data_IF_909540753578
#
_entry.id   IF_909540753578
#
_cell.length_a   1.000
_cell.length_b   1.000
_cell.length_c   1.000
_cell.angle_alpha   90.00
_cell.angle_beta   90.00
_cell.angle_gamma   90.00
#
_symmetry.space_group_name_H-M   'P 1'
#
loop_
_entity.id
_entity.type
_entity.pdbx_description
1 polymer ?
#
# COMPACT_ATOMS: atom_id res chain seq x y z
N UNK A 1 11.79 -28.56 21.51
CA UNK A 1 11.97 -28.67 20.28
C UNK A 1 11.23 -27.67 19.46
N UNK A 2 11.29 -26.46 18.48
CA UNK A 2 11.06 -25.33 17.86
C UNK A 2 9.90 -26.11 17.00
N UNK A 3 8.63 -26.05 17.64
CA UNK A 3 7.90 -26.65 16.38
C UNK A 3 7.35 -26.05 15.19
N UNK A 4 7.79 -26.35 14.17
CA UNK A 4 7.67 -25.73 12.61
C UNK A 4 6.25 -25.12 13.10
N UNK A 5 6.25 -24.03 12.74
CA UNK A 5 4.75 -22.91 12.24
C UNK A 5 4.52 -23.21 10.94
N UNK A 6 4.67 -24.20 10.48
CA UNK A 6 4.69 -24.32 9.20
C UNK A 6 4.41 -25.98 9.31
N UNK A 7 2.83 -25.87 8.90
CA UNK A 7 2.62 -27.80 8.23
C UNK A 7 2.81 -28.46 7.05
N UNK A 8 2.52 -29.59 7.05
CA UNK A 8 3.18 -30.68 5.90
C UNK A 8 2.89 -30.16 4.84
N UNK A 9 1.32 -29.51 4.72
CA UNK A 9 0.47 -29.41 3.92
C UNK A 9 0.99 -27.95 3.09
N UNK A 10 1.51 -27.15 3.83
CA UNK A 10 1.69 -25.68 3.42
C UNK A 10 3.33 -25.96 2.95
N UNK A 11 4.11 -26.77 3.81
CA UNK A 11 5.45 -27.19 3.31
C UNK A 11 5.24 -27.31 1.88
N UNK A 12 4.16 -28.58 1.37
CA UNK A 12 4.67 -29.26 -0.35
C UNK A 12 3.87 -28.16 -1.07
N UNK A 13 2.86 -27.11 -0.13
CA UNK A 13 2.77 -25.86 -0.94
C UNK A 13 3.89 -25.03 -1.64
N UNK A 14 4.99 -24.65 -0.59
CA UNK A 14 5.75 -23.77 -0.58
C UNK A 14 6.79 -24.00 -1.74
N UNK A 15 6.95 -25.61 -2.28
CA UNK A 15 7.84 -25.84 -3.45
C UNK A 15 7.77 -25.30 -4.82
N UNK A 16 6.09 -24.99 -4.47
CA UNK A 16 5.82 -24.34 -5.95
C UNK A 16 5.69 -22.44 -5.43
N UNK A 17 5.80 -22.00 -4.66
CA UNK A 17 6.25 -20.38 -4.53
C UNK A 17 7.25 -20.45 -5.00
N UNK A 18 7.67 -19.24 -5.08
CA UNK A 18 9.49 -18.16 -5.91
C UNK A 18 10.10 -18.25 -4.64
N UNK A 19 11.36 -18.74 -5.42
CA UNK A 19 12.25 -18.39 -4.08
C UNK A 19 12.27 -17.45 -2.86
N UNK A 20 12.24 -16.24 -3.45
CA UNK A 20 11.91 -14.88 -3.01
C UNK A 20 10.93 -15.07 -1.42
N UNK A 21 9.51 -15.43 -2.06
CA UNK A 21 8.38 -15.21 -0.77
C UNK A 21 8.68 -16.55 -0.04
N UNK A 22 9.04 -17.60 -0.67
CA UNK A 22 8.94 -19.42 0.55
C UNK A 22 10.38 -18.68 1.19
N UNK A 23 11.36 -17.86 0.94
CA UNK A 23 12.47 -17.69 1.95
C UNK A 23 12.00 -16.50 3.32
N UNK A 24 10.73 -15.46 2.46
CA UNK A 24 10.39 -14.62 3.70
C UNK A 24 9.17 -15.39 4.49
N UNK A 25 8.43 -16.75 3.63
CA UNK A 25 7.60 -17.10 4.67
C UNK A 25 8.45 -17.89 5.80
N UNK A 26 9.38 -18.40 5.51
CA UNK A 26 10.52 -19.47 6.57
C UNK A 26 10.66 -18.51 7.54
N UNK A 27 11.32 -17.21 7.26
CA UNK A 27 11.64 -16.27 7.96
C UNK A 27 10.74 -15.41 9.20
N UNK A 28 9.74 -15.79 8.16
CA UNK A 28 8.11 -15.41 9.20
C UNK A 28 8.05 -16.38 10.26
N UNK A 29 7.74 -18.03 9.43
CA UNK A 29 7.73 -18.63 10.62
C UNK A 29 8.81 -19.60 11.66
N UNK A 30 9.79 -18.24 11.34
CA UNK A 30 10.86 -18.64 12.16
C UNK A 30 10.85 -17.52 13.41
N UNK A 31 9.96 -16.24 13.25
CA UNK A 31 9.90 -15.25 13.57
C UNK A 31 10.89 -14.35 13.36
N UNK A 32 11.27 -14.26 12.64
CA UNK A 32 12.74 -12.82 12.20
C UNK A 32 12.46 -12.29 11.54
N UNK A 33 11.09 -12.10 10.44
CA UNK A 33 10.43 -11.17 9.66
C UNK A 33 10.03 -10.17 10.40
N UNK A 34 10.39 -9.08 10.05
CA UNK A 34 11.15 -7.63 11.47
C UNK A 34 8.99 -7.05 11.15
N UNK A 35 8.53 -7.18 10.27
CA UNK A 35 6.96 -7.02 9.70
C UNK A 35 6.22 -7.68 10.29
N UNK A 36 6.40 -8.88 10.70
CA UNK A 36 4.90 -9.74 11.58
C UNK A 36 5.25 -9.06 13.04
N UNK A 37 4.56 -8.27 13.68
CA UNK A 37 4.43 -7.70 15.04
C UNK A 37 3.78 -8.59 15.99
N UNK A 38 2.62 -9.35 15.66
CA UNK A 38 2.10 -10.13 16.07
C UNK A 38 2.31 -11.52 16.48
N UNK A 39 1.65 -12.27 17.60
CA UNK A 39 1.82 -13.24 17.54
C UNK A 39 0.70 -14.11 16.96
N UNK A 40 1.55 -15.34 16.95
CA UNK A 40 0.31 -16.43 15.65
C UNK A 40 1.38 -17.88 16.10
N UNK A 41 0.73 -18.99 16.17
CA UNK A 41 1.28 -20.29 16.31
C UNK A 41 1.25 -20.97 14.51
N UNK A 42 0.76 -20.86 13.16
CA UNK A 42 0.66 -21.37 12.17
C UNK A 42 0.89 -20.33 11.13
N UNK A 43 2.01 -20.53 10.19
CA UNK A 43 1.15 -19.74 8.84
C UNK A 43 1.05 -20.73 7.37
N UNK A 44 0.00 -20.02 7.11
CA UNK A 44 -0.16 -21.09 5.53
C UNK A 44 -0.56 -20.36 4.54
N UNK A 45 -0.31 -20.66 2.98
CA UNK A 45 -0.44 -20.14 1.65
C UNK A 45 -1.67 -20.53 1.64
N UNK A 46 -3.03 -19.55 1.64
CA UNK A 46 -4.24 -19.93 1.36
C UNK A 46 -4.87 -19.77 -0.29
N UNK A 47 -4.01 -19.29 -0.77
CA UNK A 47 -4.15 -18.66 -2.25
C UNK A 47 -3.45 -19.18 -3.74
N UNK A 48 -3.20 -20.34 -3.53
CA UNK A 48 -2.24 -20.54 -4.58
C UNK A 48 -0.67 -20.37 -4.40
N UNK A 49 0.22 -20.50 -5.78
CA UNK A 49 1.58 -20.40 -5.09
C UNK A 49 2.18 -19.35 -6.07
N UNK A 50 1.20 -18.87 -7.33
CA UNK A 50 1.74 -17.68 -7.92
C UNK A 50 1.68 -16.34 -7.04
N UNK A 51 2.47 -15.16 -7.45
CA UNK A 51 1.99 -14.12 -6.45
C UNK A 51 1.28 -13.40 -7.15
N UNK A 52 0.37 -12.60 -7.09
CA UNK A 52 -0.70 -11.84 -7.21
C UNK A 52 -0.22 -10.70 -7.51
N UNK A 53 -0.26 -9.71 -9.09
CA UNK A 53 0.13 -8.26 -9.33
C UNK A 53 -0.45 -8.19 -8.55
N UNK A 54 -0.22 -6.36 -8.79
CA UNK A 54 -0.96 -5.36 -7.60
C UNK A 54 -1.89 -4.74 -7.96
N UNK A 55 -3.00 -5.77 -8.48
CA UNK A 55 -4.50 -5.25 -9.19
C UNK A 55 -5.37 -4.78 -8.03
N UNK A 56 -5.08 -5.60 -6.40
CA UNK A 56 -6.64 -4.87 -5.94
C UNK A 56 -6.15 -3.95 -4.84
N UNK A 57 -4.97 -3.22 -4.90
CA UNK A 57 -4.34 -1.45 -4.67
C UNK A 57 -3.84 -0.59 -6.40
N UNK A 58 -4.71 -0.18 -6.92
CA UNK A 58 -4.21 0.93 -7.91
C UNK A 58 -2.66 1.51 -7.41
N UNK A 59 -2.16 1.64 -6.29
CA UNK A 59 -1.24 2.50 -6.19
C UNK A 59 0.21 1.41 -5.36
N UNK A 60 -0.13 0.17 -5.85
CA UNK A 60 0.92 -0.74 -5.04
C UNK A 60 1.43 -0.89 -6.47
N UNK A 61 2.82 -1.22 -6.31
CA UNK A 61 3.78 -2.03 -7.14
C UNK A 61 4.44 -2.67 -7.17
N UNK A 62 4.14 -4.02 -6.33
CA UNK A 62 4.73 -4.93 -5.25
C UNK A 62 3.78 -6.24 -5.78
N UNK A 63 4.62 -7.29 -5.99
CA UNK A 63 3.70 -8.46 -5.73
C UNK A 63 3.36 -9.12 -4.51
N UNK A 64 2.27 -9.69 -4.48
CA UNK A 64 2.48 -10.80 -2.69
C UNK A 64 1.78 -11.95 -3.00
N UNK A 65 1.94 -12.37 -1.62
CA UNK A 65 1.37 -13.82 -1.93
C UNK A 65 0.06 -13.79 -0.65
N UNK A 66 -0.91 -14.37 -0.95
CA UNK A 66 -1.73 -14.21 0.60
C UNK A 66 -1.39 -15.14 1.61
N UNK A 67 -1.06 -15.16 2.71
CA UNK A 67 -0.97 -15.72 3.51
C UNK A 67 -2.05 -15.49 4.54
N UNK A 68 -2.10 -16.62 5.95
CA UNK A 68 -3.02 -17.04 6.64
C UNK A 68 -2.63 -17.06 8.18
N UNK A 69 -2.57 -16.27 9.09
CA UNK A 69 -1.77 -16.82 10.34
C UNK A 69 -2.82 -17.46 11.41
N UNK A 70 -2.57 -18.38 11.85
CA UNK A 70 -3.67 -19.10 12.60
C UNK A 70 -2.85 -18.97 14.08
N UNK A 71 -3.86 -18.82 15.16
CA UNK A 71 -3.66 -18.61 16.86
C UNK A 71 -3.29 -16.96 16.90
N UNK A 72 -3.58 -16.18 16.08
CA UNK A 72 -3.01 -14.82 16.44
C UNK A 72 -4.83 -13.80 17.20
N UNK A 73 -4.49 -13.21 17.81
CA UNK A 73 -5.64 -12.51 19.09
C UNK A 73 -6.80 -11.61 18.17
N UNK A 74 -8.23 -12.65 18.51
CA UNK A 74 -8.93 -12.36 17.91
C UNK A 74 -9.46 -12.99 16.34
N UNK A 75 -8.21 -14.19 16.05
CA UNK A 75 -8.63 -14.97 15.40
C UNK A 75 -7.80 -14.97 14.17
N UNK A 76 -8.00 -15.79 13.20
CA UNK A 76 -6.93 -16.12 11.71
C UNK A 76 -7.08 -14.61 11.27
N UNK A 77 -5.80 -14.25 10.84
CA UNK A 77 -5.34 -12.74 10.04
C UNK A 77 -5.04 -13.21 8.55
N UNK A 78 -5.74 -12.78 7.88
CA UNK A 78 -5.39 -13.06 6.42
C UNK A 78 -4.32 -11.96 6.04
N UNK A 79 -3.45 -11.94 5.51
CA UNK A 79 -2.50 -10.79 5.03
C UNK A 79 -1.71 -11.15 3.82
N UNK A 80 -1.26 -10.00 2.97
CA UNK A 80 -0.74 -10.10 1.73
C UNK A 80 0.86 -10.03 2.52
N UNK A 81 1.61 -10.99 1.81
CA UNK A 81 2.82 -10.85 2.43
C UNK A 81 3.77 -10.61 1.15
N UNK A 82 4.19 -9.06 0.83
CA UNK A 82 4.87 -8.64 -0.72
C UNK A 82 6.08 -9.06 -0.62
N UNK A 83 7.03 -9.11 -1.69
CA UNK A 83 8.23 -9.56 -2.28
C UNK A 83 9.54 -8.97 -1.58
N UNK A 84 9.21 -7.29 -0.73
CA UNK A 84 9.85 -6.97 -0.34
C UNK A 84 9.94 -7.67 1.59
N UNK A 85 9.53 -8.16 1.63
CA UNK A 85 9.43 -9.25 3.47
C UNK A 85 7.89 -8.00 3.99
N UNK A 86 7.47 -6.91 3.21
CA UNK A 86 6.23 -6.68 4.52
C UNK A 86 5.05 -7.11 4.63
N UNK A 87 4.38 -6.89 5.48
CA UNK A 87 2.91 -7.45 5.14
C UNK A 87 1.92 -6.19 5.30
N UNK A 88 0.55 -6.50 4.49
CA UNK A 88 -0.26 -5.96 4.84
C UNK A 88 -1.55 -6.63 5.31
N UNK A 89 -2.30 -6.72 6.30
CA UNK A 89 -3.47 -7.17 6.38
C UNK A 89 -4.58 -7.09 5.25
N UNK A 90 -5.52 -7.45 5.22
CA UNK A 90 -6.72 -7.28 4.18
C UNK A 90 -7.54 -6.10 4.99
N UNK A 91 -7.44 -5.92 6.33
CA UNK A 91 -8.17 -4.68 6.89
C UNK A 91 -7.24 -3.58 6.36
N UNK A 92 -5.74 -3.69 6.97
CA UNK A 92 -4.78 -2.36 6.74
C UNK A 92 -5.42 -2.06 4.75
N UNK A 93 -5.40 -2.77 4.15
CA UNK A 93 -5.83 -2.52 2.74
C UNK A 93 -6.86 -2.06 2.80
N UNK A 94 -8.49 -2.36 3.18
CA UNK A 94 -9.28 -1.49 3.34
C UNK A 94 -9.33 -0.36 4.01
N UNK A 95 -8.80 -0.51 5.04
CA UNK A 95 -8.30 0.92 5.60
C UNK A 95 -7.37 1.86 4.47
N UNK A 96 -6.86 1.84 4.25
CA UNK A 96 -5.70 2.66 3.21
C UNK A 96 -6.61 2.75 2.48
N UNK A 97 -7.74 2.05 1.57
CA UNK A 97 -8.64 2.51 0.24
C UNK A 97 -9.94 3.83 1.29
N UNK A 98 -10.24 3.32 2.37
CA UNK A 98 -11.05 4.26 2.97
C UNK A 98 -10.64 5.55 3.18
N UNK A 99 -9.02 5.63 3.72
CA UNK A 99 -8.59 7.13 4.23
C UNK A 99 -8.38 7.58 2.61
N UNK A 100 -7.97 7.24 1.17
CA UNK A 100 -8.07 7.48 0.24
C UNK A 100 -9.26 8.54 -0.21
N UNK A 101 -10.75 7.66 -0.30
CA UNK A 101 -11.50 8.10 -0.24
C UNK A 101 -12.29 9.09 0.68
N UNK A 102 -11.78 9.36 1.89
CA UNK A 102 -12.63 10.46 2.88
C UNK A 102 -11.30 11.52 2.73
N UNK A 103 -9.82 11.85 2.42
CA UNK A 103 -9.11 12.24 1.57
C UNK A 103 -9.82 13.14 0.22
N UNK A 104 -9.78 12.43 -0.96
CA UNK A 104 -10.55 12.72 -1.84
C UNK A 104 -12.10 13.75 -1.46
N UNK A 105 -12.63 13.37 -0.80
CA UNK A 105 -14.01 14.25 -0.23
C UNK A 105 -13.71 15.36 0.60
N UNK A 106 -12.67 15.44 1.57
CA UNK A 106 -12.11 16.62 1.87
C UNK A 106 -11.50 17.47 0.88
N UNK A 107 -10.93 17.00 0.21
CA UNK A 107 -10.15 18.53 -0.66
C UNK A 107 -10.65 18.66 -1.65
N UNK A 108 -12.12 18.13 -2.52
CA UNK A 108 -13.10 19.10 -3.15
C UNK A 108 -14.19 19.75 -2.52
N UNK A 109 -14.29 19.15 -0.61
CA UNK A 109 -15.05 20.23 0.25
C UNK A 109 -14.27 21.83 0.13
N UNK A 110 -13.04 21.03 0.78
CA UNK A 110 -11.61 22.50 0.56
C UNK A 110 -11.59 23.34 -0.49
N UNK A 111 -12.16 23.08 -1.92
CA UNK A 111 -11.50 23.30 -2.75
C UNK A 111 -13.12 24.17 -3.21
N UNK A 112 -14.07 23.64 -2.94
CA UNK A 112 -15.62 24.58 -3.19
C UNK A 112 -16.09 25.54 -2.04
N UNK A 113 -15.04 25.76 -0.93
CA UNK A 113 -14.93 26.91 -0.80
C UNK A 113 -14.25 28.02 -1.28
N UNK A 114 -13.50 27.85 -2.28
CA UNK A 114 -12.75 29.02 -2.84
C UNK A 114 -12.68 28.58 -4.51
N UNK A 115 -13.91 28.83 -4.90
CA UNK A 115 -14.44 28.71 -6.36
C UNK A 115 -13.25 29.56 -7.11
N UNK A 116 -12.94 30.79 -6.99
CA UNK A 116 -12.28 31.68 -8.12
C UNK A 116 -10.73 30.80 -8.16
N UNK A 117 -10.08 30.47 -6.91
CA UNK A 117 -8.84 29.32 -6.90
C UNK A 117 -8.63 28.21 -8.39
N UNK A 118 -10.19 27.54 -8.88
CA UNK A 118 -10.39 26.76 -10.11
C UNK A 118 -8.95 25.38 -9.73
N UNK A 119 -8.66 25.13 -7.82
CA UNK A 119 -8.32 24.31 -8.08
C UNK A 119 -8.42 22.81 -8.33
N UNK A 120 -9.58 22.38 -8.74
CA UNK A 120 -9.64 21.02 -8.84
C UNK A 120 -9.14 20.43 -10.17
N UNK A 121 -9.20 21.24 -11.26
CA UNK A 121 -8.48 20.92 -12.76
C UNK A 121 -6.92 20.43 -12.24
N UNK A 122 -6.64 21.28 -11.76
CA UNK A 122 -4.94 21.15 -11.28
C UNK A 122 -5.32 20.11 -10.40
N UNK A 123 -4.97 19.68 -9.42
CA UNK A 123 -5.67 18.62 -8.60
C UNK A 123 -5.71 17.18 -9.09
N UNK A 124 -6.61 17.01 -10.01
CA UNK A 124 -7.04 15.95 -10.98
C UNK A 124 -5.91 15.80 -12.44
N UNK A 125 -5.37 16.80 -12.39
CA UNK A 125 -4.33 16.84 -13.66
C UNK A 125 -3.00 15.89 -13.17
N UNK A 126 -2.37 16.80 -11.32
CA UNK A 126 -1.18 15.93 -10.65
C UNK A 126 -1.67 14.59 -10.36
N UNK A 127 -2.88 14.24 -9.71
CA UNK A 127 -3.02 12.82 -9.41
C UNK A 127 -2.89 11.92 -10.38
N UNK A 128 -3.52 11.87 -11.98
CA UNK A 128 -3.40 11.31 -13.26
C UNK A 128 -1.90 11.18 -13.52
N UNK A 129 -1.48 12.34 -13.83
CA UNK A 129 0.45 12.36 -13.51
C UNK A 129 1.09 11.07 -12.57
N UNK A 130 0.83 11.05 -11.93
CA UNK A 130 1.18 10.38 -10.66
C UNK A 130 0.85 9.10 -10.18
N UNK A 131 -0.88 8.71 -11.23
CA UNK A 131 -1.16 7.53 -11.13
C UNK A 131 -0.30 6.89 -12.59
N UNK A 132 -0.20 7.97 -13.65
CA UNK A 132 0.37 6.80 -14.31
C UNK A 132 1.88 6.57 -14.44
N UNK A 133 2.70 7.45 -13.64
CA UNK A 133 3.71 6.76 -13.09
C UNK A 133 4.12 5.60 -12.38
N UNK A 134 3.07 5.24 -11.55
CA UNK A 134 3.00 4.40 -10.98
C UNK A 134 2.25 2.95 -11.74
N UNK A 135 1.68 3.28 -12.84
CA UNK A 135 1.35 2.32 -13.66
C UNK A 135 2.88 1.91 -14.28
N UNK A 136 3.13 3.05 -14.81
CA UNK A 136 4.59 2.09 -15.81
C UNK A 136 5.65 1.69 -15.19
N UNK A 137 5.57 2.32 -13.43
CA UNK A 137 7.10 1.21 -12.70
C UNK A 137 6.68 0.02 -12.51
N UNK A 138 4.95 -0.25 -12.60
CA UNK A 138 4.60 -1.58 -11.85
C UNK A 138 5.13 -2.58 -13.16
N UNK A 139 4.93 -2.34 -14.05
CA UNK A 139 5.18 -3.46 -15.30
C UNK A 139 6.02 -3.34 -15.57
N UNK A 140 7.49 -2.36 -15.10
CA UNK A 140 8.52 -1.92 -15.45
C UNK A 140 9.53 -3.60 -15.18
N UNK A 141 10.27 -4.63 -15.54
CA UNK A 141 10.79 -5.72 -15.28
C UNK A 141 11.92 -5.78 -15.14
N UNK A 142 12.44 -4.28 -15.73
CA UNK A 142 13.99 -3.81 -15.61
C UNK A 142 14.09 -3.33 -14.46
N UNK A 143 13.27 -2.93 -13.75
CA UNK A 143 13.45 -2.27 -12.31
C UNK A 143 12.98 -3.01 -10.90
N UNK A 144 13.96 -2.94 -10.30
CA UNK A 144 13.90 -3.89 -9.08
C UNK A 144 12.15 -3.15 -8.09
N UNK A 145 12.70 -4.54 -6.62
CA UNK A 145 11.19 -3.99 -5.82
C UNK A 145 11.52 -2.75 -5.16
N UNK A 146 12.67 -2.03 -4.74
CA UNK A 146 13.06 -0.90 -4.39
C UNK A 146 12.90 0.03 -5.31
N UNK A 147 13.71 -0.03 -6.14
CA UNK A 147 13.30 1.14 -7.43
C UNK A 147 12.00 1.30 -7.78
N UNK A 148 11.27 0.31 -7.82
CA UNK A 148 9.51 0.61 -7.98
C UNK A 148 8.57 1.54 -6.75
N UNK A 149 9.26 1.34 -5.73
CA UNK A 149 9.31 1.48 -4.38
C UNK A 149 9.12 2.90 -4.55
N UNK A 150 10.59 3.17 -4.67
CA UNK A 150 11.38 4.73 -4.64
C UNK A 150 10.66 5.75 -5.68
N UNK A 151 10.27 5.26 -7.26
CA UNK A 151 9.67 5.91 -8.00
C UNK A 151 7.94 6.29 -7.92
N UNK A 152 7.10 5.30 -7.32
CA UNK A 152 6.25 5.47 -6.01
C UNK A 152 6.32 6.41 -5.35
N UNK A 153 7.20 6.41 -4.26
CA UNK A 153 7.36 7.62 -3.88
C UNK A 153 7.59 8.71 -4.05
N UNK A 154 8.69 9.05 -5.16
CA UNK A 154 8.75 10.27 -5.78
C UNK A 154 7.23 10.66 -6.66
N UNK A 155 6.84 9.89 -6.95
CA UNK A 155 5.66 10.47 -7.37
C UNK A 155 4.31 10.58 -6.86
N UNK A 156 4.47 10.44 -5.85
CA UNK A 156 3.44 10.62 -4.37
C UNK A 156 4.01 12.01 -3.78
N UNK A 157 5.57 12.16 -3.99
CA UNK A 157 6.17 13.44 -3.21
C UNK A 157 5.41 14.58 -4.39
N UNK A 158 5.74 14.64 -5.35
CA UNK A 158 4.99 15.66 -6.65
C UNK A 158 3.57 15.85 -6.34
N UNK A 159 3.09 14.76 -6.07
CA UNK A 159 1.46 15.45 -6.07
C UNK A 159 0.96 15.94 -4.47
N UNK A 160 2.10 15.38 -3.77
CA UNK A 160 2.00 15.80 -2.41
C UNK A 160 2.04 17.42 -2.32
N UNK A 161 3.33 18.05 -3.26
CA UNK A 161 3.72 19.45 -3.40
C UNK A 161 2.72 20.00 -4.18
N UNK A 162 1.56 19.84 -5.02
CA UNK A 162 0.35 19.95 -5.53
C UNK A 162 -0.37 20.53 -4.42
N UNK A 163 -0.62 19.47 -3.70
CA UNK A 163 -2.02 19.75 -2.21
C UNK A 163 -1.31 20.93 -1.46
N UNK A 164 -0.04 21.13 -0.76
CA UNK A 164 0.55 22.25 -0.52
C UNK A 164 0.40 23.36 -0.92
N UNK A 165 0.63 23.47 -1.91
CA UNK A 165 0.62 24.74 -2.46
C UNK A 165 -0.86 25.26 -2.92
N UNK A 166 -1.68 24.14 -3.04
CA UNK A 166 -3.30 24.71 -3.38
C UNK A 166 -3.54 24.78 -1.71
N UNK A 167 -3.02 24.14 -0.96
CA UNK A 167 -3.40 24.91 0.44
C UNK A 167 -2.98 26.25 0.81
N UNK A 168 -1.79 26.73 0.41
CA UNK A 168 -1.05 27.77 1.58
C UNK A 168 -2.36 28.79 -0.06
N UNK A 169 -2.27 28.83 -1.27
CA UNK A 169 -3.08 29.36 -1.71
C UNK A 169 -4.77 29.60 -0.95
N UNK A 170 -5.24 28.37 -0.74
CA UNK A 170 -6.81 28.96 0.22
C UNK A 170 -6.27 29.47 1.67
N UNK A 171 -5.04 29.33 2.19
CA UNK A 171 -4.92 30.41 3.49
C UNK A 171 -4.49 31.69 3.12
N UNK A 172 -4.08 31.70 1.94
CA UNK A 172 -3.72 33.53 1.61
C UNK A 172 -4.71 34.14 1.17
N UNK A 173 -6.29 33.65 0.57
CA UNK A 173 -7.31 33.81 -0.42
C UNK A 173 -8.08 33.82 1.44
N UNK A 174 -8.47 33.18 2.11
CA UNK A 174 -9.19 33.15 3.17
C UNK A 174 -8.15 34.78 4.16
N UNK A 175 -7.27 34.47 4.38
CA UNK A 175 -6.46 36.00 4.88
C UNK A 175 -6.82 37.18 4.19
N UNK A 176 -6.87 37.41 3.03
CA UNK A 176 -7.05 38.43 2.41
C UNK A 176 -8.74 38.82 2.42
N UNK A 177 -9.42 37.38 2.15
CA UNK A 177 -11.04 38.03 2.55
C UNK A 177 -11.21 38.59 3.79
N UNK A 178 -10.57 38.39 5.13
CA UNK A 178 -10.92 38.97 6.33
C UNK A 178 -10.07 40.27 6.79
N UNK A 179 -9.40 41.03 5.79
CA UNK A 179 -8.99 42.66 5.39
C UNK A 179 -9.76 43.77 5.10
N UNK A 180 -11.18 42.95 4.21
CA UNK A 180 -11.89 43.97 3.68
C UNK A 180 -13.30 44.56 4.35
N UNK A 181 -12.88 44.70 5.59
CA UNK A 181 -14.45 44.61 6.54
C UNK A 181 -13.76 45.28 7.52
#
# INVERSE_FOLDING_TARGET
>A
MATSRIHAATAQLLIGVPLQFRNLIYQIAAGTNPHVQFPFQEVKVIRGTRPHPPNTDHQEVRNSITLQFNGAPGGPIVAHLFNDGTIKTSREMHDENNRRAAEEARLITEENKFPALQQTAARKQAETRMMSRIYAVRNDSSLSVIQKQLEKDSALQEYRLVLQSQAQARAAAAAGAGKTL
#
